data_IF_470992806061
#
_entry.id   IF_470992806061
#
_cell.length_a   1.000
_cell.length_b   1.000
_cell.length_c   1.000
_cell.angle_alpha   90.00
_cell.angle_beta   90.00
_cell.angle_gamma   90.00
#
_symmetry.space_group_name_H-M   'P 1'
#
loop_
_entity.id
_entity.type
_entity.pdbx_description
1 polymer ?
#
# COMPACT_ATOMS: atom_id res chain seq x y z
N UNK A 1 -7.73 9.63 17.34
CA UNK A 1 -8.81 9.30 15.81
C UNK A 1 -9.15 8.33 16.15
N UNK A 2 -10.80 8.06 15.57
CA UNK A 2 -11.70 6.81 15.97
C UNK A 2 -11.50 6.03 14.45
N UNK A 3 -12.18 4.90 14.87
CA UNK A 3 -11.80 4.88 12.94
C UNK A 3 -12.70 4.85 11.37
N UNK A 4 -13.60 5.64 12.16
CA UNK A 4 -14.50 6.37 11.03
C UNK A 4 -13.41 7.68 10.29
N UNK A 5 -13.05 8.42 11.32
CA UNK A 5 -12.02 9.44 11.03
C UNK A 5 -10.87 8.53 10.10
N UNK A 6 -10.24 7.45 10.52
CA UNK A 6 -9.18 7.20 9.87
C UNK A 6 -9.00 6.76 8.60
N UNK A 7 -10.88 5.93 8.82
CA UNK A 7 -11.79 5.83 7.30
C UNK A 7 -11.34 6.58 6.21
N UNK A 8 -11.99 8.08 6.84
CA UNK A 8 -12.11 9.07 5.68
C UNK A 8 -10.67 9.57 5.44
N UNK A 9 -9.87 9.55 6.05
CA UNK A 9 -8.52 10.19 5.83
C UNK A 9 -7.48 9.18 5.00
N UNK A 10 -7.90 7.56 4.99
CA UNK A 10 -7.19 6.76 4.16
C UNK A 10 -7.56 7.15 2.61
N UNK A 11 -9.05 7.61 2.85
CA UNK A 11 -9.64 7.34 1.38
C UNK A 11 -9.30 9.33 0.39
N UNK A 12 -9.09 9.79 1.29
CA UNK A 12 -8.75 11.44 1.20
C UNK A 12 -7.34 11.16 0.81
N UNK A 13 -6.69 10.72 1.30
CA UNK A 13 -5.17 10.44 1.03
C UNK A 13 -5.03 9.11 -0.38
N UNK A 14 -5.53 7.78 -0.80
CA UNK A 14 -6.00 7.27 -1.57
C UNK A 14 -6.28 7.91 -3.03
N UNK A 15 -6.95 8.83 -2.73
CA UNK A 15 -7.36 10.38 -3.68
C UNK A 15 -6.54 11.16 -4.08
N UNK A 16 -5.61 11.46 -3.30
CA UNK A 16 -4.57 12.24 -3.34
C UNK A 16 -3.55 11.99 -4.14
N UNK A 17 -2.80 10.87 -3.57
CA UNK A 17 -2.15 9.79 -4.45
C UNK A 17 -2.51 9.70 -6.56
N UNK A 18 -3.79 9.49 -6.34
CA UNK A 18 -4.20 10.24 -8.01
C UNK A 18 -4.22 11.16 -8.04
N UNK A 19 -4.56 12.40 -7.58
CA UNK A 19 -4.19 13.45 -8.16
C UNK A 19 -2.96 13.93 -8.09
N UNK A 20 -2.17 13.61 -7.51
CA UNK A 20 -0.87 13.98 -8.09
C UNK A 20 -0.05 13.28 -8.92
N UNK A 21 -0.77 12.16 -9.76
CA UNK A 21 -0.42 11.32 -10.66
C UNK A 21 0.60 9.67 -10.25
N UNK A 22 0.72 9.91 -8.92
CA UNK A 22 0.89 9.11 -7.91
C UNK A 22 0.66 7.28 -8.60
N UNK A 23 -0.75 7.32 -8.84
CA UNK A 23 -1.54 6.16 -8.97
C UNK A 23 -2.48 6.91 -10.45
N UNK A 24 -3.21 5.89 -11.43
CA UNK A 24 -4.02 5.58 -11.99
C UNK A 24 -5.41 5.70 -11.40
N UNK A 25 -6.41 5.66 -11.96
CA UNK A 25 -7.83 5.57 -11.70
C UNK A 25 -8.09 4.24 -10.45
N UNK A 26 -7.59 3.13 -10.90
CA UNK A 26 -7.77 1.91 -10.44
C UNK A 26 -6.20 1.27 -9.88
N UNK A 27 -5.52 1.81 -9.72
CA UNK A 27 -4.14 1.15 -9.49
C UNK A 27 -3.74 1.42 -8.08
N UNK A 28 -3.28 0.69 -7.72
CA UNK A 28 -2.49 0.86 -6.16
C UNK A 28 -3.15 0.27 -4.95
N UNK A 29 -3.51 0.41 -3.85
CA UNK A 29 -4.38 0.18 -2.41
C UNK A 29 -3.57 0.89 -1.51
N UNK A 30 -4.29 0.85 -0.47
CA UNK A 30 -3.99 1.81 1.06
C UNK A 30 -5.02 0.37 1.82
N UNK A 31 -3.93 0.45 2.84
CA UNK A 31 -4.76 0.78 4.40
C UNK A 31 -4.09 0.96 5.20
N UNK A 32 -5.17 1.29 6.52
CA UNK A 32 -4.36 1.56 7.90
C UNK A 32 -5.17 0.28 9.24
N UNK A 33 -4.01 0.16 9.83
CA UNK A 33 -4.50 -0.58 11.24
C UNK A 33 -5.19 0.15 11.80
N UNK A 34 -6.27 -0.29 12.88
CA UNK A 34 -6.82 -0.26 13.87
C UNK A 34 -7.19 -1.22 14.84
N UNK A 35 -6.32 -1.46 15.89
CA UNK A 35 -5.97 -2.87 16.65
C UNK A 35 -5.50 -3.89 15.83
N UNK A 36 -6.76 -4.88 15.80
CA UNK A 36 -6.64 -6.21 15.59
C UNK A 36 -6.75 -6.26 14.09
N UNK A 37 -7.63 -4.98 13.66
CA UNK A 37 -8.35 -4.95 12.33
C UNK A 37 -7.49 -4.11 11.20
N UNK A 38 -7.63 -4.32 10.10
CA UNK A 38 -6.91 -4.04 8.76
C UNK A 38 -8.13 -3.24 7.64
N UNK A 39 -7.99 -2.41 7.45
CA UNK A 39 -9.19 -1.75 6.80
C UNK A 39 -8.67 -0.94 5.43
N UNK A 40 -8.84 -2.10 4.43
CA UNK A 40 -8.02 -1.93 2.98
C UNK A 40 -9.15 -1.20 2.21
N UNK A 41 -8.36 -0.83 1.21
CA UNK A 41 -9.43 -0.52 -0.38
C UNK A 41 -9.79 -1.77 -0.96
N UNK A 42 -11.05 -1.89 -1.28
CA UNK A 42 -11.63 -3.23 -2.14
C UNK A 42 -10.78 -3.05 -3.22
N UNK A 43 -10.74 -4.83 -3.99
CA UNK A 43 -9.98 -4.66 -5.60
C UNK A 43 -10.93 -4.16 -6.31
N UNK A 44 -9.81 -3.45 -7.27
CA UNK A 44 -10.47 -3.11 -8.84
C UNK A 44 -11.46 -2.02 -8.26
N UNK A 45 -11.60 -0.87 -7.05
CA UNK A 45 -12.04 -0.17 -6.74
C UNK A 45 -11.37 1.18 -7.49
N UNK A 46 -12.08 2.45 -7.88
CA UNK A 46 -12.21 3.48 -8.50
C UNK A 46 -11.78 4.98 -7.44
N UNK A 47 -10.36 4.93 -7.39
CA UNK A 47 -10.18 6.16 -6.20
C UNK A 47 -10.44 7.37 -6.45
N UNK A 48 -11.01 7.78 -7.62
CA UNK A 48 -12.09 9.05 -7.88
C UNK A 48 -13.66 8.94 -7.18
N UNK A 49 -14.12 7.67 -6.68
CA UNK A 49 -15.20 7.15 -6.47
C UNK A 49 -15.52 6.38 -4.98
N UNK A 50 -14.43 6.06 -4.63
CA UNK A 50 -14.19 5.40 -3.64
C UNK A 50 -14.66 6.26 -2.26
N UNK A 51 -15.31 5.39 -1.80
CA UNK A 51 -16.08 5.86 -0.23
C UNK A 51 -15.36 5.27 1.25
N UNK A 52 -15.73 6.01 2.00
CA UNK A 52 -15.18 5.02 3.60
C UNK A 52 -15.63 4.14 3.93
N UNK A 53 -16.77 3.88 3.30
CA UNK A 53 -17.81 2.72 3.64
C UNK A 53 -17.32 1.58 2.93
N UNK A 54 -17.01 2.06 1.81
CA UNK A 54 -16.43 0.50 0.39
C UNK A 54 -14.94 0.28 1.12
N UNK A 55 -14.59 0.32 2.42
CA UNK A 55 -13.29 -0.09 2.69
C UNK A 55 -13.70 -1.17 3.46
N UNK A 56 -13.05 -2.73 3.15
CA UNK A 56 -13.00 -3.51 3.54
C UNK A 56 -12.26 -4.31 4.87
N UNK A 57 -13.12 -4.60 5.58
CA UNK A 57 -12.18 -5.15 7.10
C UNK A 57 -10.98 -6.82 6.56
N UNK A 58 -10.36 -6.18 7.31
CA UNK A 58 -9.33 -7.66 7.39
C UNK A 58 -9.10 -7.87 8.95
N UNK A 59 -8.14 -8.72 9.06
CA UNK A 59 -7.32 -8.96 10.81
C UNK A 59 -6.80 -9.12 10.43
N UNK A 60 -5.32 -9.09 11.86
CA UNK A 60 -3.92 -9.43 11.36
C UNK A 60 -3.73 -10.55 11.76
N UNK A 61 -5.09 -11.62 11.85
CA UNK A 61 -4.48 -12.94 12.15
C UNK A 61 -4.50 -13.80 10.52
N UNK A 62 -4.95 -13.05 9.31
CA UNK A 62 -4.89 -13.67 8.24
C UNK A 62 -6.30 -13.38 7.77
N UNK A 63 -7.47 -14.04 8.50
CA UNK A 63 -8.98 -13.24 7.83
C UNK A 63 -9.25 -11.95 6.91
N UNK A 64 -10.04 -12.32 6.11
CA UNK A 64 -10.36 -11.44 5.26
C UNK A 64 -11.94 -11.37 5.12
N UNK A 65 -12.84 -10.60 5.02
CA UNK A 65 -13.75 -10.37 3.84
C UNK A 65 -13.64 -9.94 2.78
N UNK A 66 -14.74 -10.77 2.23
CA UNK A 66 -14.92 -11.23 0.35
C UNK A 66 -14.70 -9.71 0.06
N UNK A 67 -13.95 -8.98 -0.97
CA UNK A 67 -14.06 -7.86 -1.74
C UNK A 67 -12.14 -7.74 -1.47
N UNK A 68 -11.57 -7.73 -0.51
CA UNK A 68 -10.50 -7.13 -0.01
C UNK A 68 -9.52 -7.42 -1.39
N UNK A 69 -8.58 -5.95 -1.66
CA UNK A 69 -7.63 -5.68 -2.06
C UNK A 69 -6.80 -7.63 -2.69
N UNK A 70 -6.40 -7.59 -3.80
CA UNK A 70 -5.04 -8.39 -4.30
C UNK A 70 -4.28 -8.68 -3.34
N UNK A 71 -3.92 -7.69 -2.82
CA UNK A 71 -2.32 -7.31 -1.86
C UNK A 71 -2.84 -7.38 -0.35
N UNK A 72 -3.70 -7.54 -0.62
CA UNK A 72 -4.54 -7.59 1.08
C UNK A 72 -3.51 -8.45 2.48
N UNK A 73 -2.99 -9.82 1.82
CA UNK A 73 -1.96 -10.56 2.03
C UNK A 73 -0.29 -10.06 2.55
N UNK A 74 -0.24 -9.31 1.80
CA UNK A 74 0.63 -8.36 1.87
C UNK A 74 0.76 -7.18 2.90
N UNK A 75 -0.35 -6.39 2.65
CA UNK A 75 -0.57 -5.56 4.03
C UNK A 75 -0.46 -6.13 5.47
N UNK A 76 -1.14 -7.31 5.41
CA UNK A 76 -1.43 -7.81 6.86
C UNK A 76 -0.09 -8.77 7.33
N UNK A 77 0.89 -8.89 6.16
CA UNK A 77 2.32 -9.43 6.59
C UNK A 77 3.13 -8.83 7.22
N UNK A 78 3.11 -7.17 6.30
CA UNK A 78 3.58 -6.12 6.95
C UNK A 78 3.73 -5.40 8.43
N UNK A 79 1.97 -5.36 9.04
CA UNK A 79 1.47 -5.41 10.05
C UNK A 79 2.38 -6.14 10.88
N UNK A 80 1.74 -7.67 10.63
CA UNK A 80 2.15 -8.62 10.89
C UNK A 80 3.71 -8.48 11.78
N UNK A 81 4.58 -8.00 11.07
CA UNK A 81 6.38 -8.11 10.70
C UNK A 81 6.72 -6.78 11.09
N UNK A 82 5.87 -5.67 11.69
CA UNK A 82 6.34 -4.40 11.73
C UNK A 82 5.27 -3.68 12.72
N UNK A 83 5.48 -4.12 14.18
CA UNK A 83 4.19 -3.94 15.05
C UNK A 83 4.16 -2.09 15.02
N UNK A 84 4.96 -1.49 14.94
CA UNK A 84 4.55 0.20 14.77
C UNK A 84 4.29 0.76 13.40
N UNK A 85 4.04 -0.19 12.15
CA UNK A 85 3.19 0.58 11.47
C UNK A 85 1.63 0.34 11.72
N UNK A 86 1.24 1.68 11.27
CA UNK A 86 -0.43 1.90 11.41
C UNK A 86 -0.57 2.53 9.72
N UNK A 87 -0.03 2.21 9.34
CA UNK A 87 -0.19 2.78 7.69
C UNK A 87 0.39 1.54 6.42
N UNK A 88 -0.10 1.39 5.42
CA UNK A 88 0.49 0.87 4.43
C UNK A 88 -0.51 1.42 3.01
N UNK A 89 0.94 2.29 2.19
CA UNK A 89 0.45 2.57 0.57
C UNK A 89 1.33 1.29 -0.16
N UNK A 90 0.60 1.69 -1.37
CA UNK A 90 0.79 0.69 -2.61
C UNK A 90 0.61 1.93 -3.87
N UNK A 91 1.55 2.20 -4.27
CA UNK A 91 1.79 3.13 -5.38
C UNK A 91 2.28 2.92 -6.75
N UNK A 92 1.91 3.34 -8.21
CA UNK A 92 2.62 2.94 -8.99
C UNK A 92 3.35 4.33 -9.49
N UNK A 93 4.11 5.18 -8.85
CA UNK A 93 4.41 6.11 -9.18
C UNK A 93 5.71 6.42 -10.03
N UNK A 94 5.23 7.04 -11.41
CA UNK A 94 6.09 7.05 -12.77
C UNK A 94 7.34 7.25 -12.75
N UNK A 95 7.58 7.91 -11.92
CA UNK A 95 9.29 8.72 -11.62
C UNK A 95 10.30 7.80 -10.59
N UNK A 96 8.98 6.78 -10.08
CA UNK A 96 10.13 5.74 -9.04
C UNK A 96 10.49 4.30 -9.73
N UNK A 97 9.40 4.10 -10.84
CA UNK A 97 8.98 3.33 -11.97
C UNK A 97 10.27 3.55 -12.76
N UNK A 98 10.59 4.62 -13.59
CA UNK A 98 11.63 4.74 -14.25
C UNK A 98 12.83 4.78 -14.08
N UNK A 99 12.74 5.41 -12.57
CA UNK A 99 14.50 5.44 -11.66
C UNK A 99 14.69 3.71 -11.50
N UNK A 100 14.04 2.89 -11.42
CA UNK A 100 14.27 1.62 -10.69
C UNK A 100 14.05 0.43 -11.99
N UNK A 101 13.82 0.92 -13.40
CA UNK A 101 13.86 0.04 -14.74
C UNK A 101 14.71 -0.76 -14.83
N UNK A 102 15.93 -0.49 -14.13
CA UNK A 102 17.11 -1.28 -14.60
C UNK A 102 17.24 -2.47 -13.44
N UNK A 103 16.39 -2.15 -12.56
CA UNK A 103 15.93 -3.45 -11.44
C UNK A 103 17.10 -3.11 -10.25
N UNK A 104 18.10 -1.94 -10.01
CA UNK A 104 19.10 -1.75 -8.93
C UNK A 104 17.94 -0.77 -8.03
N UNK A 105 18.71 -1.09 -7.19
CA UNK A 105 18.36 -0.46 -5.38
C UNK A 105 18.93 1.39 -6.13
N UNK A 106 17.48 2.07 -5.17
CA UNK A 106 17.50 3.71 -5.63
C UNK A 106 18.21 3.87 -3.93
N UNK A 107 18.96 5.00 -4.75
CA UNK A 107 20.07 5.82 -3.50
C UNK A 107 20.00 7.35 -3.66
N UNK A 108 18.95 7.90 -2.99
CA UNK A 108 19.30 9.57 -3.19
C UNK A 108 19.98 10.22 -3.29
N UNK A 109 20.03 11.37 -3.98
CA UNK A 109 21.38 12.20 -4.04
C UNK A 109 21.16 13.39 -3.43
N UNK A 110 19.83 14.04 -3.17
CA UNK A 110 19.22 15.36 -2.42
C UNK A 110 19.31 14.60 -0.68
N UNK A 111 19.34 15.91 -0.32
CA UNK A 111 19.68 15.88 1.49
C UNK A 111 18.25 15.50 2.29
N UNK A 112 17.24 15.83 1.53
CA UNK A 112 15.60 14.99 2.27
C UNK A 112 15.44 13.70 1.76
N UNK A 113 16.18 13.09 0.42
CA UNK A 113 15.63 11.79 0.07
C UNK A 113 16.91 10.83 0.84
N UNK A 114 18.26 11.21 1.17
CA UNK A 114 19.09 10.43 2.25
C UNK A 114 18.58 10.27 3.59
N UNK A 115 17.92 11.29 4.03
CA UNK A 115 17.61 11.53 5.38
C UNK A 115 16.48 10.55 5.85
N UNK A 116 15.41 10.58 4.48
CA UNK A 116 14.06 10.14 5.10
C UNK A 116 14.09 8.21 4.12
N UNK A 117 15.02 8.44 3.31
CA UNK A 117 14.97 7.12 2.12
C UNK A 117 15.88 6.58 2.03
N UNK A 118 17.14 6.67 2.90
CA UNK A 118 18.77 6.54 2.80
C UNK A 118 19.03 5.52 1.29
N UNK A 119 18.48 4.31 0.96
CA UNK A 119 18.12 3.35 0.41
C UNK A 119 16.60 3.07 0.35
N UNK A 120 16.59 2.42 -0.82
CA UNK A 120 14.84 2.10 -0.96
C UNK A 120 15.28 0.68 -2.57
N UNK A 121 15.22 -0.31 -1.53
CA UNK A 121 15.80 -1.19 -2.45
C UNK A 121 14.42 -2.06 -3.50
N UNK A 122 15.41 -2.63 -4.22
CA UNK A 122 14.34 -2.85 -5.62
C UNK A 122 13.87 -4.57 -5.35
N UNK A 123 13.00 -4.78 -5.35
CA UNK A 123 12.28 -6.41 -5.11
C UNK A 123 12.14 -6.77 -6.70
N UNK A 124 12.52 -7.61 -7.56
CA UNK A 124 11.98 -8.45 -8.05
C UNK A 124 11.51 -9.38 -7.94
N UNK A 125 9.87 -9.86 -8.07
CA UNK A 125 9.30 -10.78 -8.14
C UNK A 125 8.54 -11.14 -10.00
N UNK A 126 8.56 -12.74 -10.61
CA UNK A 126 8.28 -12.98 -11.51
C UNK A 126 7.17 -12.88 -10.83
N UNK A 127 6.14 -12.52 -12.34
CA UNK A 127 4.61 -12.03 -12.62
C UNK A 127 3.93 -13.20 -11.95
N UNK A 128 4.00 -14.33 -12.44
CA UNK A 128 3.43 -15.19 -12.01
C UNK A 128 3.18 -15.64 -10.46
N UNK A 129 4.75 -15.34 -9.51
CA UNK A 129 4.52 -15.52 -8.46
C UNK A 129 4.46 -14.54 -7.14
N UNK A 130 3.75 -13.20 -7.77
CA UNK A 130 3.72 -12.21 -7.26
C UNK A 130 2.72 -12.33 -5.87
N UNK A 131 1.54 -12.74 -6.28
CA UNK A 131 0.47 -12.99 -4.90
C UNK A 131 1.13 -13.73 -3.93
N UNK A 132 2.09 -14.91 -4.55
CA UNK A 132 2.78 -15.79 -3.17
C UNK A 132 3.36 -15.05 -2.68
N UNK A 133 4.62 -14.82 -3.62
CA UNK A 133 6.19 -14.34 -2.46
C UNK A 133 6.30 -12.77 -2.58
N UNK A 134 5.14 -12.03 -2.82
CA UNK A 134 5.62 -10.35 -2.71
C UNK A 134 5.28 -9.97 -0.94
N UNK A 135 3.92 -10.49 -0.43
CA UNK A 135 3.73 -10.72 1.10
C UNK A 135 5.01 -10.73 2.28
N UNK A 136 5.79 -11.83 1.88
CA UNK A 136 7.16 -12.28 1.98
C UNK A 136 8.13 -10.96 1.80
N UNK A 137 8.11 -10.81 0.66
CA UNK A 137 9.67 -10.16 0.33
C UNK A 137 8.81 -8.59 0.67
N UNK A 138 8.08 -8.17 0.75
CA UNK A 138 7.87 -6.54 1.02
C UNK A 138 7.61 -6.45 2.87
N UNK A 139 7.76 -7.45 3.52
CA UNK A 139 7.39 -7.25 5.23
C UNK A 139 9.09 -7.21 5.49
#
# INVERSE_FOLDING_TARGET
MNREQLKQELVEHYRWLRQNGNNDSHSGNASFRFHDEIWITPTGCCADTLMPEDLVCCHINGDKEEGASLDANLHIQVYQQNIDAKSVIHSHGPHAIALTLNGDDFVPVDFEGQYYFPHVPVISIPYEQYIEQAPEAVA
#
